data_IF_004056543862
#
_entry.id   IF_004056543862
#
_cell.length_a   1.000
_cell.length_b   1.000
_cell.length_c   1.000
_cell.angle_alpha   90.00
_cell.angle_beta   90.00
_cell.angle_gamma   90.00
#
_symmetry.space_group_name_H-M   'P 1'
#
loop_
_entity.id
_entity.type
_entity.pdbx_description
1 polymer ?
#
# COMPACT_ATOMS: atom_id res chain seq x y z
N UNK A 1 17.03 -39.90 -50.03
CA UNK A 1 17.80 -39.37 -48.88
C UNK A 1 16.22 -38.59 -47.92
N UNK A 2 15.93 -39.16 -47.17
CA UNK A 2 14.52 -38.66 -46.65
C UNK A 2 14.53 -38.93 -45.37
N UNK A 3 14.05 -37.70 -44.89
CA UNK A 3 13.43 -37.76 -43.32
C UNK A 3 14.09 -36.36 -42.60
N UNK A 4 13.57 -35.10 -42.24
CA UNK A 4 13.20 -34.41 -41.44
C UNK A 4 11.94 -34.00 -41.15
N UNK A 5 10.93 -34.15 -41.25
CA UNK A 5 9.60 -33.53 -41.07
C UNK A 5 8.67 -34.45 -39.81
N UNK A 6 9.08 -34.93 -38.43
CA UNK A 6 8.19 -36.10 -37.77
C UNK A 6 8.64 -36.09 -36.62
N UNK A 7 9.42 -34.84 -36.00
CA UNK A 7 9.89 -34.75 -34.45
C UNK A 7 9.11 -33.82 -33.62
N UNK A 8 7.99 -33.28 -34.01
CA UNK A 8 7.10 -32.25 -32.70
C UNK A 8 5.82 -32.73 -32.63
N UNK A 9 5.02 -33.46 -33.14
CA UNK A 9 3.90 -33.93 -32.95
C UNK A 9 3.76 -34.70 -31.63
N UNK A 10 4.80 -35.23 -31.10
CA UNK A 10 5.18 -36.15 -29.77
C UNK A 10 4.60 -36.08 -28.84
N UNK A 11 4.73 -34.68 -28.14
CA UNK A 11 4.81 -34.32 -26.92
C UNK A 11 3.17 -33.52 -26.06
N UNK A 12 2.25 -33.45 -27.20
CA UNK A 12 1.05 -33.15 -26.66
C UNK A 12 0.07 -33.54 -26.23
N UNK A 13 0.30 -35.11 -25.77
CA UNK A 13 -0.60 -36.15 -25.23
C UNK A 13 -0.11 -37.09 -24.28
N UNK A 14 -0.27 -36.44 -23.33
CA UNK A 14 0.12 -37.12 -22.07
C UNK A 14 0.12 -36.37 -20.81
N UNK A 15 -1.08 -35.82 -20.31
CA UNK A 15 -0.96 -35.24 -18.67
C UNK A 15 -2.28 -34.85 -18.41
N UNK A 16 -3.49 -35.60 -19.49
CA UNK A 16 -5.06 -35.32 -18.56
C UNK A 16 -5.56 -36.88 -18.25
N UNK A 17 -4.93 -37.73 -17.22
CA UNK A 17 -5.83 -38.85 -17.07
C UNK A 17 -4.67 -38.86 -15.70
N UNK A 18 -5.27 -38.23 -13.94
CA UNK A 18 -5.53 -38.40 -12.81
C UNK A 18 -5.69 -37.80 -12.00
N UNK A 19 -7.31 -37.81 -11.41
CA UNK A 19 -7.60 -37.51 -10.16
C UNK A 19 -9.28 -37.65 -10.19
N UNK A 20 -9.48 -38.76 -10.73
CA UNK A 20 -11.21 -39.40 -10.60
C UNK A 20 -11.29 -40.85 -10.40
N UNK A 21 -10.36 -41.11 -8.97
CA UNK A 21 -12.01 -42.43 -8.50
C UNK A 21 -11.54 -42.88 -7.12
N UNK A 22 -12.06 -43.21 -6.23
CA UNK A 22 -12.46 -44.09 -4.94
C UNK A 22 -11.39 -43.93 -3.70
N UNK A 23 -12.19 -43.35 -3.14
CA UNK A 23 -12.29 -44.40 -1.81
C UNK A 23 -13.54 -43.90 -1.24
N UNK A 24 -14.84 -45.05 -1.49
CA UNK A 24 -15.76 -45.38 -0.88
C UNK A 24 -15.44 -46.23 0.37
N UNK A 25 -16.25 -45.93 1.54
CA UNK A 25 -15.99 -47.08 2.82
C UNK A 25 -17.55 -47.12 3.31
N UNK A 26 -18.15 -47.75 3.60
CA UNK A 26 -19.45 -48.00 4.34
C UNK A 26 -20.81 -47.11 4.93
N UNK A 27 -21.84 -47.73 4.27
CA UNK A 27 -23.14 -47.53 4.56
C UNK A 27 -23.52 -48.39 5.67
N UNK A 28 -24.29 -47.99 7.13
CA UNK A 28 -25.18 -48.44 7.14
C UNK A 28 -25.75 -48.74 8.52
N UNK A 29 -27.18 -47.96 9.32
CA UNK A 29 -28.33 -48.36 9.68
C UNK A 29 -27.71 -47.57 10.95
N UNK A 30 -28.56 -46.47 11.41
CA UNK A 30 -29.80 -46.51 12.52
C UNK A 30 -30.55 -46.78 13.86
N UNK A 31 -30.72 -46.06 14.48
CA UNK A 31 -31.61 -45.77 15.91
C UNK A 31 -30.92 -44.73 16.86
N UNK A 32 -31.55 -43.68 17.18
CA UNK A 32 -31.64 -42.89 18.21
C UNK A 32 -31.47 -43.31 19.79
N UNK A 33 -30.84 -42.23 19.94
CA UNK A 33 -30.95 -41.75 21.35
C UNK A 33 -29.98 -40.79 21.38
N UNK A 34 -30.68 -39.57 23.17
CA UNK A 34 -30.45 -38.07 23.05
C UNK A 34 -28.95 -38.32 23.67
N UNK A 35 -27.98 -37.16 23.27
CA UNK A 35 -27.59 -36.28 24.41
C UNK A 35 -25.99 -35.37 23.91
N UNK A 36 -26.08 -34.63 24.71
CA UNK A 36 -25.05 -32.89 24.11
C UNK A 36 -23.56 -33.43 23.83
N UNK A 37 -23.49 -32.89 23.31
CA UNK A 37 -22.16 -31.83 22.98
C UNK A 37 -21.50 -31.52 21.64
N UNK A 38 -21.72 -29.63 22.05
CA UNK A 38 -20.28 -29.08 20.89
C UNK A 38 -20.01 -29.64 19.69
N UNK A 39 -20.93 -28.69 18.68
CA UNK A 39 -20.36 -28.17 16.88
C UNK A 39 -19.26 -27.77 17.32
N UNK A 40 -18.04 -28.15 16.96
CA UNK A 40 -16.90 -26.84 16.49
C UNK A 40 -17.04 -26.78 14.79
N UNK A 41 -17.67 -25.61 14.47
CA UNK A 41 -17.76 -24.94 13.68
C UNK A 41 -16.27 -24.65 12.79
N UNK A 42 -15.73 -24.80 11.97
CA UNK A 42 -13.76 -24.39 11.25
C UNK A 42 -14.63 -22.57 10.98
N UNK A 43 -14.49 -21.85 11.23
CA UNK A 43 -14.09 -20.72 11.23
C UNK A 43 -13.78 -20.36 9.35
N UNK A 44 -15.16 -19.79 8.94
CA UNK A 44 -14.92 -19.47 6.97
C UNK A 44 -13.15 -18.83 6.98
N UNK A 45 -12.77 -19.55 5.79
CA UNK A 45 -11.52 -19.05 4.90
C UNK A 45 -11.25 -17.17 5.48
N UNK A 46 -11.93 -16.57 5.12
CA UNK A 46 -11.71 -15.16 5.32
C UNK A 46 -11.30 -14.69 6.50
N UNK A 47 -12.17 -15.20 7.94
CA UNK A 47 -11.37 -14.97 9.28
C UNK A 47 -10.35 -15.73 9.44
N UNK A 48 -9.85 -16.78 8.80
CA UNK A 48 -8.39 -17.39 8.86
C UNK A 48 -7.55 -16.49 8.08
N UNK A 49 -7.58 -15.95 7.54
CA UNK A 49 -6.56 -14.55 6.80
C UNK A 49 -6.62 -13.18 7.03
N UNK A 50 -7.00 -12.90 7.89
CA UNK A 50 -7.51 -12.05 8.72
C UNK A 50 -7.98 -10.61 7.83
N UNK A 51 -8.80 -11.40 6.84
CA UNK A 51 -9.49 -9.98 6.02
C UNK A 51 -11.00 -9.52 6.83
N UNK A 52 -11.26 -10.50 7.40
CA UNK A 52 -12.86 -9.45 8.26
C UNK A 52 -12.43 -9.80 9.81
N UNK A 53 -12.72 -9.11 10.16
CA UNK A 53 -12.67 -9.22 11.99
C UNK A 53 -13.94 -9.57 11.96
N UNK A 54 -14.54 -10.03 13.13
CA UNK A 54 -15.85 -10.67 13.55
C UNK A 54 -16.23 -9.88 14.40
N UNK A 55 -16.80 -8.61 14.83
CA UNK A 55 -17.63 -8.03 15.46
C UNK A 55 -18.55 -8.45 16.15
N UNK A 56 -17.99 -8.72 17.51
CA UNK A 56 -19.07 -9.08 18.41
C UNK A 56 -19.66 -8.11 19.34
N UNK A 57 -21.37 -8.20 19.10
CA UNK A 57 -21.85 -7.28 20.12
C UNK A 57 -21.81 -7.51 21.55
N UNK A 58 -20.65 -6.63 21.80
CA UNK A 58 -20.90 -6.42 23.44
C UNK A 58 -22.20 -6.16 23.86
N UNK A 59 -22.54 -6.91 25.37
CA UNK A 59 -23.70 -7.24 26.71
C UNK A 59 -24.65 -5.55 26.45
N UNK A 60 -25.40 -5.15 26.82
CA UNK A 60 -26.09 -4.16 27.01
C UNK A 60 -25.41 -3.17 28.23
N UNK A 61 -25.25 -2.03 28.02
CA UNK A 61 -24.55 -1.11 28.94
C UNK A 61 -26.22 -0.37 29.14
N UNK A 62 -25.90 0.32 30.30
CA UNK A 62 -27.78 0.75 31.19
C UNK A 62 -27.66 1.99 30.31
N UNK A 63 -29.01 2.86 30.13
CA UNK A 63 -29.88 3.85 29.75
C UNK A 63 -28.95 4.81 29.70
N UNK A 64 -29.35 6.01 28.86
CA UNK A 64 -28.57 7.32 29.18
C UNK A 64 -29.51 7.99 29.59
N UNK A 65 -28.84 9.02 30.14
CA UNK A 65 -30.12 10.37 30.71
C UNK A 65 -30.34 11.14 30.00
N UNK A 66 -31.87 11.77 29.97
CA UNK A 66 -32.61 12.72 28.91
C UNK A 66 -31.96 14.23 28.57
N UNK A 67 -32.41 14.51 27.51
CA UNK A 67 -31.27 15.57 26.46
C UNK A 67 -31.19 17.01 26.71
N UNK A 68 -29.90 17.61 26.77
CA UNK A 68 -29.87 18.86 26.32
C UNK A 68 -29.98 19.51 25.08
N UNK A 69 -30.91 20.23 24.70
CA UNK A 69 -31.35 20.77 23.64
C UNK A 69 -30.94 21.85 23.31
N UNK A 70 -30.28 21.88 22.24
CA UNK A 70 -29.67 22.82 21.73
C UNK A 70 -29.75 22.45 20.16
N UNK A 71 -29.96 24.34 19.69
CA UNK A 71 -30.49 25.13 18.35
C UNK A 71 -29.96 24.77 16.95
N UNK A 72 -30.70 24.29 15.65
CA UNK A 72 -30.63 23.90 14.55
C UNK A 72 -29.31 24.46 13.45
N UNK A 73 -27.81 24.40 13.84
CA UNK A 73 -27.22 25.79 12.48
C UNK A 73 -27.40 24.88 11.44
N UNK A 74 -27.55 25.78 10.74
CA UNK A 74 -27.47 25.66 8.98
C UNK A 74 -26.17 24.82 8.65
N UNK A 75 -25.75 23.97 7.81
CA UNK A 75 -24.35 23.88 7.24
C UNK A 75 -24.98 24.25 6.05
N UNK A 76 -23.89 25.48 6.05
CA UNK A 76 -23.94 26.04 4.25
C UNK A 76 -22.58 24.83 3.53
N UNK A 77 -22.98 24.75 2.86
CA UNK A 77 -21.77 23.65 1.98
C UNK A 77 -21.05 24.85 1.33
N UNK A 78 -20.03 24.65 1.53
CA UNK A 78 -18.76 25.49 0.55
C UNK A 78 -18.16 24.20 -0.27
N UNK A 79 -18.12 24.98 -2.09
CA UNK A 79 -17.51 23.93 -2.84
C UNK A 79 -16.11 24.25 -2.59
N UNK A 80 -15.06 23.24 -2.50
CA UNK A 80 -13.70 23.51 -2.98
C UNK A 80 -13.24 23.72 -4.01
N UNK A 81 -13.15 24.97 -4.66
CA UNK A 81 -12.15 25.39 -6.10
C UNK A 81 -10.74 24.62 -5.79
N UNK A 82 -10.19 23.94 -6.38
CA UNK A 82 -8.76 23.77 -6.74
C UNK A 82 -8.12 24.27 -7.48
N UNK A 83 -7.03 25.49 -7.65
CA UNK A 83 -6.85 26.08 -8.69
C UNK A 83 -6.00 25.18 -9.79
N UNK A 84 -6.26 25.09 -10.97
CA UNK A 84 -5.62 24.71 -12.10
C UNK A 84 -4.28 25.00 -12.00
N UNK A 85 -3.18 24.93 -11.84
CA UNK A 85 -1.80 24.75 -12.28
C UNK A 85 -1.51 23.88 -13.27
N UNK A 86 -1.09 24.26 -14.38
CA UNK A 86 -0.63 23.49 -15.81
C UNK A 86 0.12 23.01 -14.98
N UNK A 87 0.23 21.51 -15.73
CA UNK A 87 1.26 20.38 -15.13
C UNK A 87 2.21 20.26 -16.56
N UNK A 88 3.45 20.75 -15.96
CA UNK A 88 4.39 19.99 -16.85
C UNK A 88 4.74 18.78 -17.23
N UNK A 89 4.72 18.53 -17.93
CA UNK A 89 5.15 17.08 -18.83
C UNK A 89 6.23 17.13 -19.10
N UNK A 90 6.91 16.48 -17.52
CA UNK A 90 7.98 16.26 -17.68
C UNK A 90 8.23 14.80 -18.00
N UNK A 91 8.39 14.12 -19.26
CA UNK A 91 8.29 12.64 -19.33
C UNK A 91 9.57 11.85 -18.91
N UNK A 92 10.31 12.13 -17.97
CA UNK A 92 11.71 11.50 -17.36
C UNK A 92 11.28 11.20 -15.87
N UNK A 93 11.66 9.88 -15.78
CA UNK A 93 11.69 9.61 -13.67
C UNK A 93 12.39 11.38 -13.09
N UNK A 94 11.67 11.42 -12.15
CA UNK A 94 12.52 12.39 -11.72
C UNK A 94 13.36 12.02 -10.53
N UNK A 95 14.81 12.57 -10.65
CA UNK A 95 15.56 12.21 -10.45
C UNK A 95 15.71 11.62 -9.00
N UNK A 96 16.07 10.32 -8.54
CA UNK A 96 15.59 9.76 -7.38
C UNK A 96 16.11 9.97 -5.87
N UNK A 97 14.92 10.51 -5.09
CA UNK A 97 15.21 11.05 -3.49
C UNK A 97 15.96 10.21 -3.09
N UNK A 98 17.37 10.88 -2.74
CA UNK A 98 18.36 9.80 -2.36
C UNK A 98 18.79 10.69 -0.41
N UNK A 99 18.83 9.35 0.23
CA UNK A 99 19.24 9.93 1.21
C UNK A 99 20.57 10.45 1.44
N UNK A 100 20.97 11.37 2.27
CA UNK A 100 22.23 11.92 2.49
C UNK A 100 22.28 11.35 4.13
N UNK A 101 23.17 11.52 4.45
CA UNK A 101 24.38 11.42 5.94
C UNK A 101 24.24 13.03 6.28
N UNK A 102 24.36 13.32 7.62
CA UNK A 102 24.45 14.11 8.24
C UNK A 102 25.67 15.16 8.03
N UNK A 103 27.02 14.15 7.74
CA UNK A 103 27.95 15.06 7.20
C UNK A 103 27.98 15.55 5.78
N UNK A 104 26.88 15.16 4.89
CA UNK A 104 27.28 14.95 3.57
C UNK A 104 25.82 16.70 3.42
N UNK A 105 24.92 16.56 4.57
CA UNK A 105 24.06 17.67 4.51
C UNK A 105 25.25 18.92 4.74
N UNK A 106 26.25 18.52 5.67
CA UNK A 106 26.76 19.87 6.02
C UNK A 106 27.50 20.35 4.95
N UNK A 107 28.00 19.23 4.31
CA UNK A 107 28.91 19.76 2.62
C UNK A 107 27.89 20.37 1.99
N UNK A 108 26.98 19.67 1.44
CA UNK A 108 26.06 20.65 0.80
C UNK A 108 25.66 22.04 1.23
N UNK A 109 26.08 22.37 2.41
CA UNK A 109 25.61 23.76 2.37
C UNK A 109 27.24 24.47 3.25
N UNK A 110 28.35 24.09 2.40
CA UNK A 110 29.59 24.40 2.53
C UNK A 110 29.75 24.86 3.90
N UNK A 111 29.36 24.13 4.86
CA UNK A 111 29.75 24.12 6.23
C UNK A 111 30.87 22.86 6.65
N UNK A 112 31.60 23.92 6.81
CA UNK A 112 33.33 22.70 7.60
C UNK A 112 33.58 22.07 8.26
N UNK A 113 33.40 21.12 8.72
CA UNK A 113 33.78 20.23 9.60
C UNK A 113 34.99 20.60 10.22
N UNK A 114 34.99 21.40 10.94
CA UNK A 114 36.12 21.83 12.05
C UNK A 114 36.00 21.05 13.43
N UNK A 115 37.06 20.24 13.15
CA UNK A 115 36.90 19.02 14.43
C UNK A 115 37.45 19.43 15.73
N UNK A 116 37.99 20.56 15.87
CA UNK A 116 38.65 20.99 17.16
C UNK A 116 37.80 22.31 17.23
N UNK A 117 36.97 23.18 16.95
CA UNK A 117 36.12 24.15 16.77
C UNK A 117 34.48 24.92 16.71
N UNK A 118 33.62 23.39 17.01
CA UNK A 118 32.28 22.77 16.39
C UNK A 118 31.63 22.82 17.95
N UNK A 119 30.15 22.83 17.81
CA UNK A 119 29.17 22.83 19.25
C UNK A 119 29.72 21.45 20.18
N UNK A 120 29.91 20.12 18.88
CA UNK A 120 30.13 18.79 19.12
C UNK A 120 30.79 18.88 20.38
N UNK A 121 32.12 19.92 20.17
CA UNK A 121 33.03 19.78 21.44
C UNK A 121 32.65 20.19 23.17
N UNK A 122 31.34 20.44 22.78
CA UNK A 122 31.13 20.93 24.24
C UNK A 122 30.49 19.84 24.53
N UNK A 123 30.06 18.67 23.75
CA UNK A 123 28.96 17.61 24.26
C UNK A 123 30.27 16.67 24.80
N UNK A 124 31.91 17.01 24.52
CA UNK A 124 32.74 15.99 24.98
C UNK A 124 32.68 16.60 26.49
N UNK A 125 32.90 18.05 26.49
CA UNK A 125 33.46 18.42 27.75
C UNK A 125 32.13 18.20 28.82
N UNK A 126 30.20 17.80 28.40
CA UNK A 126 29.79 17.48 29.19
C UNK A 126 29.78 16.22 29.76
N UNK A 127 30.30 15.41 28.51
CA UNK A 127 30.51 13.66 28.63
C UNK A 127 31.58 13.45 29.77
N UNK A 128 32.52 14.34 30.18
CA UNK A 128 33.96 14.24 31.07
C UNK A 128 33.83 14.65 32.39
N UNK A 129 32.26 15.60 32.57
CA UNK A 129 32.07 15.61 34.11
C UNK A 129 31.31 14.36 34.60
N UNK A 130 31.41 14.25 35.80
CA UNK A 130 30.92 13.63 37.10
C UNK A 130 28.96 13.98 36.63
N UNK A 131 28.15 12.73 36.58
CA UNK A 131 26.99 13.11 36.72
C UNK A 131 25.87 13.40 37.60
N UNK A 132 26.61 13.39 38.83
CA UNK A 132 26.27 13.87 39.93
C UNK A 132 26.55 15.40 40.79
N UNK A 133 26.84 16.26 39.47
CA UNK A 133 27.56 17.16 39.53
C UNK A 133 26.47 18.19 40.26
N UNK A 134 25.97 19.33 40.57
CA UNK A 134 25.23 19.99 40.47
C UNK A 134 24.59 21.14 39.13
N UNK A 135 23.92 21.49 38.99
CA UNK A 135 23.71 22.15 37.60
C UNK A 135 24.48 23.52 37.28
N UNK A 136 24.55 24.26 38.13
CA UNK A 136 25.12 25.03 38.39
C UNK A 136 27.03 25.33 38.48
N UNK A 137 27.72 24.21 38.86
CA UNK A 137 28.53 23.99 39.21
C UNK A 137 29.35 23.08 38.04
N UNK A 138 28.13 22.69 36.95
CA UNK A 138 28.44 22.05 35.73
C UNK A 138 28.77 22.76 34.86
N UNK A 139 27.93 23.89 34.80
CA UNK A 139 27.64 24.75 33.97
C UNK A 139 29.03 25.89 33.66
N UNK A 140 29.44 26.20 35.11
CA UNK A 140 30.39 26.49 35.59
C UNK A 140 31.94 26.36 34.87
N UNK A 141 32.03 25.04 35.13
CA UNK A 141 33.02 24.03 34.76
C UNK A 141 33.25 24.04 33.09
N UNK A 142 32.13 24.15 32.47
CA UNK A 142 32.12 23.77 31.10
C UNK A 142 32.25 25.35 30.62
N UNK A 143 32.29 26.24 30.93
CA UNK A 143 32.49 27.73 30.87
C UNK A 143 34.13 27.72 30.90
N UNK A 144 34.78 27.63 31.85
CA UNK A 144 35.98 27.36 32.29
C UNK A 144 37.02 26.79 31.56
N UNK A 145 36.41 25.71 31.19
CA UNK A 145 37.14 24.52 30.15
C UNK A 145 36.85 25.47 28.80
N UNK A 146 36.04 25.65 28.14
CA UNK A 146 35.97 26.57 27.02
C UNK A 146 36.81 27.49 26.99
N UNK A 147 37.66 28.37 28.29
CA UNK A 147 38.07 29.49 28.42
C UNK A 147 39.26 29.35 28.19
N UNK A 148 39.55 28.04 29.26
CA UNK A 148 40.95 27.41 29.19
C UNK A 148 41.56 26.73 27.59
N UNK A 149 40.42 26.31 27.01
CA UNK A 149 40.44 26.07 25.17
C UNK A 149 40.51 26.55 24.02
N UNK A 150 40.41 28.42 24.75
CA UNK A 150 40.67 29.58 23.88
C UNK A 150 38.95 29.63 22.25
N UNK A 151 38.51 29.01 23.36
CA UNK A 151 37.05 29.00 22.54
C UNK A 151 35.97 29.43 22.39
N UNK A 152 35.85 30.01 21.73
CA UNK A 152 34.98 31.77 21.84
C UNK A 152 33.24 31.01 21.58
N UNK A 153 32.99 31.64 22.82
CA UNK A 153 31.27 31.00 23.05
C UNK A 153 30.63 31.32 22.00
N UNK A 154 30.43 33.01 21.78
CA UNK A 154 29.53 33.31 20.75
C UNK A 154 29.49 32.87 19.11
N UNK A 155 30.83 32.72 18.58
CA UNK A 155 31.27 32.01 17.71
C UNK A 155 31.19 30.04 17.65
N UNK A 156 30.64 29.90 19.22
CA UNK A 156 30.11 28.18 18.84
C UNK A 156 28.38 28.01 19.57
N UNK A 157 27.76 29.18 20.04
CA UNK A 157 26.56 29.59 19.68
C UNK A 157 26.12 29.51 18.33
N UNK A 158 26.85 30.42 17.34
CA UNK A 158 26.22 31.03 16.07
C UNK A 158 26.87 29.42 14.92
N UNK A 159 27.52 28.61 15.37
CA UNK A 159 27.79 27.30 14.67
C UNK A 159 26.76 26.68 14.83
N UNK A 160 26.42 26.23 16.49
CA UNK A 160 24.87 25.15 17.11
C UNK A 160 23.73 25.82 16.45
N UNK A 161 23.60 27.30 16.13
CA UNK A 161 22.15 27.73 15.17
C UNK A 161 22.53 27.60 14.05
N UNK A 162 23.66 28.06 13.24
CA UNK A 162 23.41 27.31 12.02
C UNK A 162 23.51 26.02 11.23
N UNK A 163 24.38 24.97 12.13
CA UNK A 163 23.67 23.77 11.82
C UNK A 163 22.54 23.16 11.92
N UNK A 164 21.71 23.68 13.43
CA UNK A 164 20.29 23.68 13.44
C UNK A 164 19.35 23.90 12.26
N UNK A 165 20.10 25.18 11.58
CA UNK A 165 18.78 25.93 10.61
C UNK A 165 19.08 25.04 9.26
N UNK A 166 20.33 24.85 9.27
CA UNK A 166 20.92 23.91 7.52
C UNK A 166 20.08 22.54 7.78
N UNK A 167 20.18 21.98 9.10
CA UNK A 167 19.46 20.43 9.19
C UNK A 167 18.07 20.67 9.26
N UNK A 168 17.16 22.07 9.30
CA UNK A 168 16.15 22.14 9.75
C UNK A 168 15.46 22.33 8.02
N UNK A 169 16.40 23.39 7.47
CA UNK A 169 16.08 23.71 6.11
C UNK A 169 16.01 22.03 5.31
N UNK A 170 16.68 21.36 5.43
CA UNK A 170 17.36 20.27 4.62
C UNK A 170 16.14 19.31 4.71
N UNK A 171 15.72 19.45 5.91
CA UNK A 171 14.40 18.17 6.28
C UNK A 171 13.49 18.70 5.54
N UNK A 172 12.80 20.29 5.68
CA UNK A 172 11.74 20.89 4.92
C UNK A 172 11.73 21.01 3.47
N UNK A 173 13.03 21.29 3.08
CA UNK A 173 13.28 21.09 1.43
C UNK A 173 13.12 18.72 0.93
N UNK A 174 13.50 18.25 1.64
CA UNK A 174 13.46 16.95 1.54
C UNK A 174 12.27 16.45 1.30
N UNK A 175 11.17 16.52 2.62
CA UNK A 175 9.79 16.31 2.63
C UNK A 175 9.22 17.04 1.65
N UNK A 176 9.39 18.25 1.24
CA UNK A 176 8.16 18.66 0.15
C UNK A 176 8.25 18.01 -1.12
N UNK A 177 9.79 17.94 -1.78
CA UNK A 177 10.16 16.88 -2.81
C UNK A 177 9.63 15.60 -2.40
N UNK A 178 10.19 14.97 -1.43
CA UNK A 178 8.88 13.53 -1.39
C UNK A 178 7.21 14.05 -1.24
N UNK A 179 6.68 14.47 -0.89
CA UNK A 179 5.61 14.76 -1.18
C UNK A 179 5.14 15.37 -2.23
N UNK A 180 5.72 15.66 -3.72
CA UNK A 180 6.09 15.98 -4.73
C UNK A 180 5.52 15.14 -5.93
N UNK A 181 6.88 14.17 -5.10
CA UNK A 181 7.03 12.61 -6.06
C UNK A 181 6.00 12.04 -5.60
N UNK A 182 5.51 11.47 -4.29
CA UNK A 182 4.54 10.79 -3.89
C UNK A 182 3.23 11.58 -4.79
N UNK A 183 3.21 12.39 -4.06
CA UNK A 183 1.54 12.74 -5.29
C UNK A 183 1.63 12.54 -6.65
N UNK A 184 2.80 12.84 -7.53
CA UNK A 184 3.14 12.38 -8.83
C UNK A 184 2.61 11.77 -8.73
N UNK A 185 3.10 10.58 -8.36
CA UNK A 185 3.56 8.74 -8.03
C UNK A 185 1.80 8.18 -8.30
N UNK A 186 0.79 9.30 -6.65
CA UNK A 186 -0.29 8.67 -6.42
C UNK A 186 -1.15 9.11 -7.95
N UNK A 187 -0.84 10.72 -8.82
CA UNK A 187 -1.71 11.01 -9.84
C UNK A 187 -1.66 9.58 -11.32
N UNK A 188 -0.84 9.20 -11.11
CA UNK A 188 -0.03 8.22 -12.39
C UNK A 188 -0.75 7.35 -12.08
N UNK A 189 -0.99 5.96 -10.51
CA UNK A 189 -1.68 5.26 -10.12
C UNK A 189 -2.77 5.47 -10.45
N UNK A 190 -3.56 6.59 -10.31
CA UNK A 190 -5.09 6.97 -10.37
C UNK A 190 -5.17 6.91 -11.75
N UNK A 191 -4.75 7.48 -12.75
CA UNK A 191 -4.97 7.17 -14.24
C UNK A 191 -4.78 6.05 -14.80
N UNK A 192 -4.17 5.16 -14.54
CA UNK A 192 -3.42 3.77 -14.41
C UNK A 192 -4.54 2.92 -14.51
N UNK A 193 -5.34 3.02 -13.10
CA UNK A 193 -6.29 2.54 -12.53
C UNK A 193 -8.11 2.37 -13.23
N UNK A 194 -7.78 3.85 -13.62
CA UNK A 194 -9.03 4.50 -14.80
C UNK A 194 -9.10 3.90 -16.20
N UNK A 195 -7.75 3.09 -16.57
CA UNK A 195 -7.31 2.50 -18.10
C UNK A 195 -7.73 1.53 -17.68
N UNK A 196 -7.09 0.41 -16.23
CA UNK A 196 -7.85 -0.55 -16.29
C UNK A 196 -9.31 -0.81 -16.36
N UNK A 197 -10.00 0.16 -15.50
CA UNK A 197 -11.08 0.20 -14.80
C UNK A 197 -12.35 0.28 -16.56
N UNK A 198 -11.65 0.79 -17.44
CA UNK A 198 -12.52 1.32 -18.87
C UNK A 198 -11.83 -0.23 -19.90
N UNK A 199 -10.92 -0.91 -19.84
CA UNK A 199 -10.59 -1.73 -20.29
C UNK A 199 -11.33 -2.92 -19.94
N UNK A 200 -11.59 -3.54 -18.55
CA UNK A 200 -12.59 -4.28 -18.05
C UNK A 200 -13.43 -4.20 -18.77
N UNK A 201 -14.26 -3.11 -18.48
CA UNK A 201 -15.82 -2.72 -19.33
C UNK A 201 -15.86 -3.24 -20.41
N UNK A 202 -14.56 -2.90 -21.41
CA UNK A 202 -14.90 -2.95 -22.91
C UNK A 202 -15.12 -4.87 -23.10
N UNK A 203 -13.87 -5.34 -21.88
CA UNK A 203 -14.08 -7.07 -22.11
C UNK A 203 -14.93 -7.53 -21.74
N UNK A 204 -15.80 -6.98 -20.72
CA UNK A 204 -17.19 -8.10 -20.16
C UNK A 204 -18.65 -7.74 -21.60
N UNK A 205 -18.46 -5.96 -22.06
CA UNK A 205 -19.58 -6.22 -22.79
C UNK A 205 -18.72 -6.55 -24.08
N UNK A 206 -17.70 -6.90 -24.54
CA UNK A 206 -17.95 -7.90 -25.53
C UNK A 206 -17.72 -9.29 -25.48
N UNK A 207 -17.17 -9.94 -24.33
CA UNK A 207 -17.99 -10.76 -23.64
C UNK A 207 -19.27 -11.22 -23.93
N UNK A 208 -20.16 -10.09 -23.64
CA UNK A 208 -21.59 -10.39 -23.73
C UNK A 208 -22.06 -10.26 -25.16
N UNK A 209 -21.63 -9.62 -25.82
CA UNK A 209 -22.15 -9.70 -26.89
C UNK A 209 -21.78 -10.84 -27.70
N UNK A 210 -20.45 -11.64 -27.80
CA UNK A 210 -20.02 -12.87 -27.70
C UNK A 210 -21.23 -13.96 -27.42
N UNK A 211 -21.31 -13.92 -26.49
CA UNK A 211 -22.12 -15.05 -25.75
C UNK A 211 -23.40 -14.87 -26.20
N UNK A 212 -24.29 -13.61 -26.69
CA UNK A 212 -25.29 -13.29 -27.08
C UNK A 212 -25.60 -13.75 -29.02
N UNK A 213 -24.68 -13.30 -29.84
CA UNK A 213 -24.18 -13.66 -30.68
C UNK A 213 -24.05 -15.14 -31.24
N UNK A 214 -23.13 -15.91 -30.59
CA UNK A 214 -23.45 -17.10 -30.25
C UNK A 214 -24.94 -18.27 -30.00
N UNK A 215 -25.53 -17.35 -29.63
CA UNK A 215 -26.46 -18.38 -28.70
C UNK A 215 -27.86 -18.29 -30.23
N UNK A 216 -27.34 -16.57 -30.84
CA UNK A 216 -28.21 -16.50 -32.05
C UNK A 216 -27.93 -17.53 -33.26
N UNK A 217 -26.54 -17.60 -33.30
CA UNK A 217 -25.63 -18.27 -34.07
C UNK A 217 -27.07 -20.19 -33.95
N UNK A 218 -26.55 -20.77 -32.82
CA UNK A 218 -26.61 -21.97 -32.25
C UNK A 218 -28.36 -22.01 -32.75
N UNK A 219 -29.04 -20.79 -32.81
CA UNK A 219 -30.48 -21.38 -32.85
C UNK A 219 -30.73 -21.27 -34.25
N UNK A 220 -30.28 -20.69 -34.88
CA UNK A 220 -30.26 -20.79 -36.57
C UNK A 220 -29.74 -21.66 -37.10
N UNK A 221 -28.32 -22.36 -36.62
CA UNK A 221 -27.96 -23.92 -37.06
C UNK A 221 -29.02 -24.89 -36.63
N UNK A 222 -29.89 -24.84 -35.13
CA UNK A 222 -30.92 -25.94 -35.20
C UNK A 222 -31.77 -26.18 -36.10
N UNK A 223 -32.22 -24.41 -36.38
CA UNK A 223 -33.34 -24.12 -37.02
C UNK A 223 -33.04 -25.27 -38.63
N UNK A 224 -31.79 -24.39 -39.48
CA UNK A 224 -31.87 -25.02 -40.66
C UNK A 224 -31.31 -26.67 -40.31
N UNK A 225 -30.63 -26.99 -39.36
CA UNK A 225 -30.98 -28.43 -39.08
C UNK A 225 -32.17 -29.45 -39.41
N UNK A 226 -33.33 -29.00 -38.36
CA UNK A 226 -34.52 -28.91 -38.52
C UNK A 226 -35.21 -28.81 -39.60
N UNK A 227 -34.98 -27.82 -40.55
CA UNK A 227 -35.24 -27.87 -41.67
C UNK A 227 -35.06 -28.97 -42.87
N UNK A 228 -33.72 -28.92 -42.50
CA UNK A 228 -33.49 -29.96 -43.54
C UNK A 228 -33.48 -31.14 -43.20
N UNK A 229 -33.87 -31.60 -41.88
CA UNK A 229 -34.60 -33.14 -41.57
C UNK A 229 -36.09 -33.00 -41.84
N UNK A 230 -36.49 -32.29 -42.18
CA UNK A 230 -37.89 -32.16 -42.82
C UNK A 230 -38.12 -32.74 -43.87
N UNK A 231 -37.49 -31.73 -44.73
CA UNK A 231 -37.10 -31.90 -46.32
C UNK A 231 -36.33 -33.45 -46.49
N UNK A 232 -35.90 -34.16 -45.98
CA UNK A 232 -35.01 -34.93 -45.87
C UNK A 232 -36.14 -36.70 -46.02
N UNK A 233 -36.89 -36.45 -45.08
CA UNK A 233 -37.82 -37.59 -44.59
C UNK A 233 -39.28 -37.36 -45.55
N UNK A 234 -39.12 -36.25 -46.44
CA UNK A 234 -40.45 -35.93 -46.77
C UNK A 234 -40.22 -36.35 -48.64
N UNK A 235 -38.82 -36.94 -48.96
CA UNK A 235 -38.35 -37.26 -50.18
C UNK A 235 -38.20 -38.98 -50.01
N UNK A 236 -38.13 -39.51 -48.86
CA UNK A 236 -38.80 -41.54 -48.89
C UNK A 236 -40.07 -41.84 -48.66
#
# INVERSE_FOLDING_TARGET
MANQSDQTVAKAQQVEEDDTREQNVVSAQGGGDETAAGEKRKKPLLERLGIIELVVPSRPAPEPSPPRVQEPVAATVRPVTVPDVPILDTTGPAPPLTKLSIGNIYEKFNLEAEPTRNVFLVEKFLKALPANLPADIRRQTIVDLMHASQLNLTKLIQDGNTRIDILQQFARDFSLRADEIIAAQQRQIRKLNDMIAQHNRTIEEHQRMKEAQNADVDYEVQNIANILRAVDNSVR
#
